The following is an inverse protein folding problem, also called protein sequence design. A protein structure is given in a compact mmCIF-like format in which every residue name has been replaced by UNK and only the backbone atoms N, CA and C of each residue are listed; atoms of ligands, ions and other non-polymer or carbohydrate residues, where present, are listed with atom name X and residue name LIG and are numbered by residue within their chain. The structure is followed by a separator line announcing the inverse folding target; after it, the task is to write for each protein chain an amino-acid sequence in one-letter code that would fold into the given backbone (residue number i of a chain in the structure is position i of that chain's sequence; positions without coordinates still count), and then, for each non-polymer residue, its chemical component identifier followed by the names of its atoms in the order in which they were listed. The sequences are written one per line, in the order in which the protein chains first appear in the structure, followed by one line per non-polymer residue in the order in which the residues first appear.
data_IF_352769338887
#
_entry.id   IF_352769338887
#
_cell.length_a   1.000
_cell.length_b   1.000
_cell.length_c   1.000
_cell.angle_alpha   90.00
_cell.angle_beta   90.00
_cell.angle_gamma   90.00
#
_symmetry.space_group_name_H-M   'P 1'
#
loop_
_entity.id
_entity.type
_entity.pdbx_description
1 polymer ?
#
# COMPACT_ATOMS: atom_id res chain seq x y z
N UNK A 1 -31.47 16.26 33.75
CA UNK A 1 -30.36 16.32 34.20
C UNK A 1 -29.65 16.41 32.93
N UNK A 2 -29.30 17.91 32.75
CA UNK A 2 -28.32 18.29 31.66
C UNK A 2 -26.88 17.86 31.46
N UNK A 3 -27.01 16.93 30.57
CA UNK A 3 -25.00 16.62 29.87
C UNK A 3 -24.68 17.86 30.01
N UNK A 4 -23.26 18.25 30.85
CA UNK A 4 -22.49 19.63 30.11
C UNK A 4 -21.47 19.30 28.76
N UNK A 5 -22.49 19.68 27.68
CA UNK A 5 -21.40 19.63 26.30
C UNK A 5 -20.16 20.30 27.06
N UNK A 6 -19.15 19.22 26.60
CA UNK A 6 -17.46 19.20 26.65
C UNK A 6 -17.32 20.55 26.02
N UNK A 7 -16.48 21.21 27.00
CA UNK A 7 -16.16 22.72 26.77
C UNK A 7 -14.63 22.94 25.47
N UNK A 8 -15.26 22.04 24.59
CA UNK A 8 -13.66 22.14 23.60
C UNK A 8 -14.14 23.53 22.75
N UNK A 9 -14.73 24.71 22.73
CA UNK A 9 -15.03 25.78 21.99
C UNK A 9 -14.47 26.60 23.15
N UNK A 10 -13.98 26.57 24.46
CA UNK A 10 -14.01 27.65 25.06
C UNK A 10 -12.89 28.38 24.96
N UNK A 11 -11.27 27.85 24.48
CA UNK A 11 -9.86 28.37 24.31
C UNK A 11 -9.74 28.91 23.12
N UNK A 12 -9.91 30.35 23.01
CA UNK A 12 -9.59 30.44 21.77
C UNK A 12 -7.48 30.98 21.92
N UNK A 13 -7.04 30.76 20.75
CA UNK A 13 -5.53 30.74 20.53
C UNK A 13 -5.57 32.01 19.42
N UNK A 14 -4.44 32.62 19.20
CA UNK A 14 -4.16 32.89 18.58
C UNK A 14 -3.23 33.09 17.43
N UNK A 15 -3.82 31.46 17.25
CA UNK A 15 -3.08 30.66 15.77
C UNK A 15 -3.74 29.46 15.54
N UNK A 16 -3.96 28.90 14.52
CA UNK A 16 -4.69 27.89 13.92
C UNK A 16 -3.88 26.37 14.38
N UNK A 17 -5.00 25.57 14.22
CA UNK A 17 -4.25 23.99 14.76
C UNK A 17 -3.78 23.75 13.84
N UNK A 18 -3.68 23.95 12.50
CA UNK A 18 -2.81 23.51 11.68
C UNK A 18 -1.10 23.73 11.81
N UNK A 19 -1.22 25.43 12.26
CA UNK A 19 0.10 25.65 12.66
C UNK A 19 0.97 25.08 14.07
N UNK A 20 -0.17 24.66 14.86
CA UNK A 20 0.32 23.82 15.89
C UNK A 20 1.12 22.65 15.54
N UNK A 21 0.36 21.81 14.89
CA UNK A 21 0.85 20.49 14.61
C UNK A 21 2.29 20.24 13.57
N UNK A 22 1.74 21.18 12.12
CA UNK A 22 2.18 21.34 11.55
C UNK A 22 4.48 21.69 11.79
N UNK A 23 4.67 22.22 12.58
CA UNK A 23 5.67 22.85 13.51
C UNK A 23 6.54 21.60 13.95
N UNK A 24 8.10 21.97 13.55
CA UNK A 24 8.87 20.77 13.98
C UNK A 24 8.81 21.50 15.71
N UNK A 25 9.79 19.96 16.70
CA UNK A 25 9.43 20.12 18.23
C UNK A 25 10.12 21.55 18.55
N UNK A 26 11.32 22.04 17.94
CA UNK A 26 11.98 23.67 18.24
C UNK A 26 11.49 24.81 17.94
N UNK A 27 10.69 24.95 17.13
CA UNK A 27 9.13 25.85 16.19
C UNK A 27 8.40 25.95 17.04
N UNK A 28 8.05 24.64 17.71
CA UNK A 28 6.41 24.63 18.31
C UNK A 28 6.94 25.58 19.40
N UNK A 29 8.16 25.09 19.87
CA UNK A 29 8.78 25.58 21.43
C UNK A 29 8.79 26.71 21.56
N UNK A 30 9.73 27.54 20.13
CA UNK A 30 9.96 28.87 20.34
C UNK A 30 8.54 29.56 20.07
N UNK A 31 7.32 29.30 19.17
CA UNK A 31 6.26 29.90 19.32
C UNK A 31 5.18 29.87 20.76
N UNK A 32 5.52 29.03 21.47
CA UNK A 32 5.24 29.19 22.57
C UNK A 32 5.65 30.05 23.63
N UNK A 33 6.71 30.39 23.59
CA UNK A 33 8.09 31.32 24.20
C UNK A 33 7.74 32.73 23.75
N UNK A 34 7.28 33.08 22.80
CA UNK A 34 6.84 34.51 22.19
C UNK A 34 5.43 34.54 22.60
N UNK A 35 4.29 33.77 22.54
CA UNK A 35 3.13 34.29 22.86
C UNK A 35 2.67 34.15 24.34
N UNK A 36 2.03 34.94 24.87
CA UNK A 36 1.65 35.42 26.51
C UNK A 36 -0.04 34.03 26.40
N UNK A 37 0.41 32.91 26.67
CA UNK A 37 -0.33 32.14 26.63
C UNK A 37 -0.64 31.75 28.48
N UNK A 38 -2.09 31.65 28.41
CA UNK A 38 -2.37 31.24 29.69
C UNK A 38 -2.22 29.46 30.09
N UNK A 39 -2.35 28.69 31.26
CA UNK A 39 -1.89 27.49 31.63
C UNK A 39 -3.28 26.91 30.82
N UNK A 40 -4.04 27.00 31.22
CA UNK A 40 -5.18 26.63 30.03
C UNK A 40 -4.95 26.14 28.80
N UNK A 41 -4.49 27.37 28.15
CA UNK A 41 -4.38 27.56 27.15
C UNK A 41 -2.77 26.49 26.18
N UNK A 42 -2.16 26.45 27.40
CA UNK A 42 -1.03 25.44 27.30
C UNK A 42 -1.10 24.29 26.69
N UNK A 43 -2.02 24.05 28.04
CA UNK A 43 -2.11 22.57 28.15
C UNK A 43 -3.32 21.95 26.98
N UNK A 44 -4.41 22.91 26.50
CA UNK A 44 -5.00 22.93 25.52
C UNK A 44 -3.90 23.06 23.71
N UNK A 45 -3.41 23.16 23.50
CA UNK A 45 -1.98 24.01 22.73
C UNK A 45 -1.36 22.42 22.58
N UNK A 46 -0.71 21.85 23.32
CA UNK A 46 -0.03 20.57 24.02
C UNK A 46 -0.69 19.58 23.58
N UNK A 47 -2.32 19.36 24.15
CA UNK A 47 -3.18 18.01 23.72
C UNK A 47 -3.52 17.99 22.59
N UNK A 48 -3.99 19.29 21.51
CA UNK A 48 -4.67 19.39 20.90
C UNK A 48 -3.43 18.54 19.38
N UNK A 49 -1.87 19.11 19.92
CA UNK A 49 -0.85 18.80 19.21
C UNK A 49 -0.67 17.05 19.05
N UNK A 50 -0.69 16.66 20.25
CA UNK A 50 -0.83 14.87 20.58
C UNK A 50 -1.85 14.44 20.17
N UNK A 51 -3.01 14.77 20.24
CA UNK A 51 -4.06 13.97 19.62
C UNK A 51 -3.89 13.66 17.76
N UNK A 52 -3.83 15.26 17.56
CA UNK A 52 -3.81 15.31 16.01
C UNK A 52 -2.02 14.28 15.45
N UNK A 53 -1.39 14.64 15.92
CA UNK A 53 0.08 13.55 15.39
C UNK A 53 0.11 12.00 15.68
N UNK A 54 -1.11 11.69 16.77
CA UNK A 54 -1.30 10.34 17.22
C UNK A 54 -2.20 10.00 16.06
N UNK A 55 -3.07 10.70 15.46
CA UNK A 55 -4.43 10.57 14.29
C UNK A 55 -3.08 10.20 13.08
N UNK A 56 -2.04 11.19 12.78
CA UNK A 56 -1.22 11.10 11.71
C UNK A 56 -0.61 9.83 11.65
N UNK A 57 0.30 9.34 12.95
CA UNK A 57 1.01 8.32 12.99
C UNK A 57 0.03 6.99 13.16
N UNK A 58 -1.36 6.82 13.32
CA UNK A 58 -2.06 5.99 13.57
C UNK A 58 -2.54 5.68 11.76
N UNK A 59 -2.87 7.03 10.50
CA UNK A 59 -3.01 7.45 9.41
C UNK A 59 -1.81 6.04 8.79
N UNK A 60 -0.75 7.01 8.93
CA UNK A 60 0.69 5.75 8.69
C UNK A 60 0.45 4.77 9.12
N UNK A 61 0.56 4.35 9.56
CA UNK A 61 0.71 2.65 10.21
C UNK A 61 -0.22 1.84 9.43
N UNK A 62 -1.15 2.03 9.41
CA UNK A 62 -2.51 1.73 8.48
C UNK A 62 -2.27 1.62 7.29
N UNK A 63 -1.62 2.76 7.00
CA UNK A 63 -1.01 2.55 5.56
C UNK A 63 0.03 2.14 5.16
N UNK A 64 0.94 1.53 6.00
CA UNK A 64 2.05 0.62 6.47
C UNK A 64 1.87 -0.65 5.77
N UNK A 65 0.33 -0.81 6.83
CA UNK A 65 0.10 -2.34 7.24
C UNK A 65 -0.51 -2.39 5.85
N UNK A 66 -1.08 -2.04 5.20
CA UNK A 66 -2.09 -1.87 3.95
C UNK A 66 -0.96 -2.73 2.89
N UNK A 67 0.36 -1.37 2.38
CA UNK A 67 1.10 -1.57 1.85
C UNK A 67 1.51 -3.00 1.69
N UNK A 68 2.08 -3.47 3.06
CA UNK A 68 2.54 -4.50 3.13
C UNK A 68 1.51 -5.53 2.55
N UNK A 69 0.53 -6.13 2.94
CA UNK A 69 -0.88 -6.66 2.46
C UNK A 69 -0.49 -6.83 0.64
N UNK A 70 -0.87 -5.45 0.56
CA UNK A 70 -0.67 -5.29 -0.97
C UNK A 70 0.67 -6.24 -1.72
N UNK A 71 1.89 -5.82 -1.19
CA UNK A 71 2.88 -6.59 -1.61
C UNK A 71 2.89 -7.96 -1.29
N UNK A 72 2.72 -8.40 -0.59
CA UNK A 72 2.50 -9.95 0.15
C UNK A 72 1.21 -10.50 -1.22
N UNK A 73 0.37 -9.98 -1.24
CA UNK A 73 -0.73 -10.59 -2.37
C UNK A 73 0.09 -10.33 -4.13
N UNK A 74 0.70 -9.51 -4.21
CA UNK A 74 1.33 -9.74 -5.42
C UNK A 74 2.70 -10.60 -5.79
N UNK A 75 3.24 -11.02 -4.27
CA UNK A 75 4.05 -12.05 -4.30
C UNK A 75 3.46 -13.59 -4.38
N UNK A 76 2.42 -13.79 -3.70
CA UNK A 76 1.52 -14.99 -3.99
C UNK A 76 1.16 -14.88 -5.21
N UNK A 77 0.31 -14.19 -5.69
CA UNK A 77 -0.41 -13.97 -7.20
C UNK A 77 1.11 -14.42 -8.32
N UNK A 78 2.44 -13.98 -8.36
CA UNK A 78 3.83 -14.03 -8.57
C UNK A 78 4.22 -15.72 -8.86
N UNK A 79 3.98 -15.80 -7.57
CA UNK A 79 4.21 -17.72 -7.28
C UNK A 79 3.35 -18.18 -7.64
N UNK A 80 2.10 -18.07 -7.73
CA UNK A 80 1.23 -19.43 -7.94
C UNK A 80 0.95 -19.37 -9.25
N UNK A 81 1.52 -17.87 -10.88
CA UNK A 81 1.69 -18.06 -11.84
C UNK A 81 2.85 -18.77 -12.72
N UNK A 82 4.28 -18.80 -11.72
CA UNK A 82 5.42 -19.57 -11.72
C UNK A 82 5.45 -21.01 -11.42
N UNK A 83 4.31 -21.21 -10.53
CA UNK A 83 4.35 -22.30 -10.50
C UNK A 83 3.19 -22.97 -11.45
N UNK A 84 1.94 -22.61 -11.69
CA UNK A 84 1.32 -22.98 -12.64
C UNK A 84 2.10 -23.43 -14.12
N UNK A 85 2.71 -22.13 -14.27
CA UNK A 85 3.99 -22.30 -15.41
C UNK A 85 4.62 -23.30 -15.41
N UNK A 86 5.51 -23.91 -14.68
CA UNK A 86 5.97 -25.01 -14.75
C UNK A 86 5.78 -25.96 -14.21
N UNK A 87 4.26 -26.54 -13.69
CA UNK A 87 3.63 -27.79 -13.88
C UNK A 87 3.00 -27.96 -15.23
N UNK A 88 3.02 -27.02 -16.10
CA UNK A 88 2.23 -26.66 -17.76
C UNK A 88 3.45 -27.76 -18.18
N UNK A 89 4.74 -26.43 -18.12
CA UNK A 89 5.88 -26.96 -18.54
C UNK A 89 5.92 -28.73 -18.74
N UNK A 90 6.28 -28.58 -17.37
CA UNK A 90 6.35 -29.99 -17.22
C UNK A 90 5.50 -30.97 -17.87
N UNK A 91 4.48 -31.07 -17.65
CA UNK A 91 3.43 -31.30 -18.55
C UNK A 91 3.45 -31.57 -20.15
N UNK A 92 3.35 -30.69 -20.53
CA UNK A 92 3.66 -30.45 -22.26
C UNK A 92 5.04 -31.54 -22.35
N UNK A 93 6.15 -31.05 -21.74
CA UNK A 93 7.49 -31.92 -21.79
C UNK A 93 7.18 -33.55 -21.76
N UNK A 94 6.49 -33.65 -21.01
CA UNK A 94 6.03 -35.57 -20.65
C UNK A 94 5.23 -35.87 -21.45
N UNK A 95 3.81 -35.30 -22.62
CA UNK A 95 3.17 -35.33 -23.23
C UNK A 95 3.89 -35.62 -24.85
N UNK A 96 5.08 -34.71 -24.82
CA UNK A 96 5.55 -34.71 -26.01
C UNK A 96 6.82 -36.08 -26.17
N UNK A 97 7.22 -35.89 -25.39
CA UNK A 97 7.73 -37.47 -24.87
C UNK A 97 7.21 -38.87 -24.97
N UNK A 98 5.87 -38.88 -24.21
CA UNK A 98 5.44 -40.25 -24.46
C UNK A 98 4.52 -40.33 -25.86
N UNK A 99 4.45 -39.10 -26.64
CA UNK A 99 3.53 -39.09 -28.04
C UNK A 99 5.18 -39.90 -28.85
N UNK A 100 5.98 -39.63 -28.54
CA UNK A 100 7.47 -39.92 -29.37
C UNK A 100 7.66 -38.50 -30.27
N UNK A 101 7.66 -37.87 -30.37
CA UNK A 101 7.32 -36.22 -31.60
C UNK A 101 9.22 -36.36 -31.84
N UNK A 102 9.36 -36.03 -33.05
CA UNK A 102 10.43 -35.31 -33.14
C UNK A 102 10.63 -34.09 -32.98
N UNK A 103 11.86 -33.57 -32.99
CA UNK A 103 12.27 -32.32 -32.65
C UNK A 103 11.64 -31.69 -33.78
N UNK A 104 11.94 -32.20 -35.15
CA UNK A 104 11.07 -31.11 -36.29
C UNK A 104 9.22 -30.84 -35.81
N UNK A 105 8.87 -32.08 -35.68
CA UNK A 105 7.62 -31.82 -35.43
C UNK A 105 6.85 -30.93 -34.32
N UNK A 106 8.31 -30.81 -33.17
CA UNK A 106 8.27 -30.01 -31.73
C UNK A 106 7.85 -28.07 -32.10
N UNK A 107 8.93 -28.18 -33.52
CA UNK A 107 9.23 -26.56 -33.55
C UNK A 107 8.03 -26.71 -34.70
N UNK A 108 7.36 -27.17 -35.44
CA UNK A 108 6.13 -26.92 -35.91
C UNK A 108 4.86 -26.44 -35.13
N UNK A 109 4.74 -27.37 -33.80
CA UNK A 109 3.91 -27.31 -32.68
C UNK A 109 3.75 -26.19 -32.26
N UNK A 110 5.23 -25.88 -31.87
CA UNK A 110 5.18 -24.13 -30.90
C UNK A 110 5.02 -23.29 -31.90
N UNK A 111 4.82 -23.21 -33.28
CA UNK A 111 4.64 -22.33 -34.20
C UNK A 111 2.95 -21.90 -34.04
N UNK A 112 2.21 -23.17 -33.94
CA UNK A 112 0.86 -22.90 -34.04
C UNK A 112 0.32 -23.04 -32.32
N UNK A 113 1.18 -23.06 -31.15
CA UNK A 113 0.76 -22.92 -30.16
C UNK A 113 0.47 -21.09 -29.79
N UNK A 114 -0.15 -20.94 -28.81
CA UNK A 114 -0.41 -19.59 -28.01
C UNK A 114 1.29 -19.31 -27.22
N UNK A 115 1.26 -17.72 -27.90
CA UNK A 115 2.55 -17.46 -26.72
C UNK A 115 2.93 -17.52 -25.34
N UNK A 116 1.74 -18.10 -24.78
CA UNK A 116 1.48 -17.98 -23.17
C UNK A 116 1.53 -19.48 -23.24
N UNK A 117 1.63 -20.08 -24.00
CA UNK A 117 2.09 -21.68 -23.83
C UNK A 117 3.56 -22.28 -23.51
N UNK A 118 4.05 -23.12 -22.66
CA UNK A 118 5.51 -23.58 -22.63
C UNK A 118 5.85 -23.51 -23.57
N UNK A 119 5.32 -24.59 -24.26
CA UNK A 119 5.86 -25.41 -25.64
C UNK A 119 6.78 -23.77 -26.53
N UNK A 120 6.21 -22.80 -26.83
CA UNK A 120 6.54 -21.65 -27.29
C UNK A 120 7.69 -20.67 -26.46
N UNK A 121 8.20 -21.29 -25.42
CA UNK A 121 8.49 -19.78 -24.72
C UNK A 121 10.08 -20.92 -24.04
N UNK A 122 10.18 -22.24 -24.48
CA UNK A 122 11.63 -22.82 -23.63
C UNK A 122 12.53 -22.31 -23.64
N UNK A 123 12.96 -21.10 -24.40
CA UNK A 123 14.33 -20.19 -24.55
C UNK A 123 14.09 -19.27 -23.44
N UNK A 124 13.31 -18.61 -22.85
CA UNK A 124 13.15 -17.34 -22.51
C UNK A 124 12.46 -17.25 -21.13
N UNK A 125 13.02 -17.43 -19.95
CA UNK A 125 12.69 -17.58 -18.53
C UNK A 125 13.90 -16.49 -17.63
N UNK A 126 13.29 -15.69 -17.82
CA UNK A 126 14.19 -14.66 -16.47
C UNK A 126 13.21 -13.11 -16.81
N UNK A 127 11.86 -13.22 -17.04
CA UNK A 127 11.39 -11.95 -17.65
C UNK A 127 9.92 -11.40 -17.87
N UNK A 128 9.23 -11.64 -17.03
CA UNK A 128 7.88 -11.78 -17.64
C UNK A 128 7.17 -10.64 -16.29
N UNK A 129 6.26 -9.92 -16.72
CA UNK A 129 6.18 -8.12 -15.63
C UNK A 129 4.92 -8.99 -15.74
N UNK A 130 4.20 -8.83 -14.30
CA UNK A 130 2.86 -9.16 -13.60
C UNK A 130 2.18 -7.90 -14.48
N UNK A 131 1.01 -8.35 -15.20
CA UNK A 131 0.20 -7.46 -15.23
C UNK A 131 -0.53 -6.64 -14.80
N UNK A 132 -0.60 -5.32 -13.90
CA UNK A 132 -0.78 -4.57 -13.13
C UNK A 132 -2.66 -4.35 -12.86
N UNK A 133 -3.02 -5.26 -12.68
CA UNK A 133 -4.59 -5.15 -12.36
C UNK A 133 -4.65 -4.12 -11.64
N UNK A 134 -5.01 -2.80 -12.72
CA UNK A 134 -5.16 -1.42 -11.62
C UNK A 134 -6.98 -1.46 -11.08
N UNK A 135 -6.63 -2.20 -9.78
CA UNK A 135 -8.01 -1.73 -9.19
C UNK A 135 -7.50 -0.13 -8.60
N UNK A 136 -8.07 0.57 -9.06
CA UNK A 136 -8.47 1.98 -9.18
C UNK A 136 -8.56 2.48 -7.49
N UNK A 137 -7.34 2.36 -6.50
CA UNK A 137 -7.21 3.02 -5.07
C UNK A 137 -7.55 4.04 -5.08
N UNK A 138 -6.97 4.71 -5.81
CA UNK A 138 -7.13 6.48 -5.56
C UNK A 138 -8.49 7.51 -5.40
N UNK A 139 -9.49 6.50 -5.23
CA UNK A 139 -10.60 7.00 -4.30
C UNK A 139 -11.18 6.82 -2.99
N UNK A 140 -10.38 6.26 -2.18
CA UNK A 140 -11.06 5.59 -1.36
C UNK A 140 -10.12 6.16 0.69
N UNK A 141 -8.76 6.83 0.25
CA UNK A 141 -8.11 7.08 1.20
C UNK A 141 -8.72 8.45 1.67
N UNK A 142 -9.41 9.32 1.16
CA UNK A 142 -9.59 10.37 1.36
C UNK A 142 -10.74 10.72 2.05
N UNK A 143 -11.40 9.55 2.51
CA UNK A 143 -13.12 9.33 2.64
C UNK A 143 -13.05 8.55 3.83
N UNK A 144 -11.87 8.98 4.57
CA UNK A 144 -12.89 7.84 6.15
C UNK A 144 -12.43 9.00 7.81
N UNK A 145 -12.78 10.55 7.23
CA UNK A 145 -13.40 11.24 8.61
C UNK A 145 -12.63 11.98 9.58
N UNK A 146 -12.53 13.16 9.66
CA UNK A 146 -13.08 13.99 11.12
C UNK A 146 -12.99 13.57 12.45
#
# INVERSE_FOLDING_TARGET
MSDPVPHIFKVQLPFSVGRIVGLSRNDFQLMLRHQTLTREQLDFVHDVRRRSKNRIAAQRCRKRKLDCIHNLECEIDKLMKLNTWHSMSALCQRVCSEAALRPEQLQVLAKYTSPDCPLSLCDQLTGLPCPRMSVSLDTFIIITIS
#
